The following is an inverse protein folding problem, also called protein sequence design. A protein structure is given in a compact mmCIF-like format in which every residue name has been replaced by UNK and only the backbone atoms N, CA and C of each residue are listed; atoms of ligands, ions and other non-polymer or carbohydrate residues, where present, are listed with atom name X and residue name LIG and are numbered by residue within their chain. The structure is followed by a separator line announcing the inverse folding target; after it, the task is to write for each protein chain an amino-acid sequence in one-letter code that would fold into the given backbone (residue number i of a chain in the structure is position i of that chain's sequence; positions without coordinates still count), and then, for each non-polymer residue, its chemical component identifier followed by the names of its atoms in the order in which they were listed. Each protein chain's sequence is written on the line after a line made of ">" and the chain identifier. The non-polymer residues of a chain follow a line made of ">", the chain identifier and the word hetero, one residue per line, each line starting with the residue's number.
data_IF_895473466056
#
_entry.id   IF_895473466056
#
_cell.length_a   1.000
_cell.length_b   1.000
_cell.length_c   1.000
_cell.angle_alpha   90.00
_cell.angle_beta   90.00
_cell.angle_gamma   90.00
#
_symmetry.space_group_name_H-M   'P 1'
#
loop_
_entity.id
_entity.type
_entity.pdbx_description
1 polymer ?
#
# COMPACT_ATOMS: atom_id res chain seq x y z
N UNK A 1 2.44 -31.07 -10.25
CA UNK A 1 1.39 -30.34 -9.61
C UNK A 1 2.62 -29.60 -8.69
N UNK A 2 3.33 -28.59 -8.94
CA UNK A 2 3.66 -27.73 -7.65
C UNK A 2 2.32 -27.50 -6.88
N UNK A 3 2.86 -27.94 -5.20
CA UNK A 3 1.94 -27.31 -4.74
C UNK A 3 1.53 -26.06 -3.73
N UNK A 4 0.88 -25.55 -4.04
CA UNK A 4 0.11 -23.95 -3.79
C UNK A 4 1.33 -23.27 -2.28
N UNK A 5 1.15 -22.16 -2.17
CA UNK A 5 2.34 -21.58 -1.02
C UNK A 5 0.74 -21.32 0.09
N UNK A 6 1.35 -21.20 1.39
CA UNK A 6 0.42 -20.85 2.42
C UNK A 6 0.11 -19.11 1.90
N UNK A 7 0.90 -18.61 0.97
CA UNK A 7 0.49 -16.87 1.38
C UNK A 7 -0.23 -17.24 0.35
N UNK A 8 0.26 -18.00 -1.15
CA UNK A 8 -0.87 -17.54 -2.54
C UNK A 8 -2.66 -18.40 -1.73
N UNK A 9 -2.09 -19.41 -0.59
CA UNK A 9 -3.72 -19.81 -0.22
C UNK A 9 -4.71 -18.49 0.32
N UNK A 10 -3.71 -18.13 0.93
CA UNK A 10 -4.33 -16.71 2.18
C UNK A 10 -4.72 -15.51 1.06
N UNK A 11 -4.01 -15.64 0.07
CA UNK A 11 -4.40 -14.64 -1.02
C UNK A 11 -5.64 -14.87 -1.95
N UNK A 12 -5.63 -15.76 -2.20
CA UNK A 12 -7.24 -16.44 -2.56
C UNK A 12 -8.41 -16.73 -1.86
N UNK A 13 -7.90 -17.09 -1.21
CA UNK A 13 -8.99 -16.79 0.33
C UNK A 13 -9.56 -15.43 0.61
N UNK A 14 -8.52 -14.38 0.41
CA UNK A 14 -9.24 -12.93 0.59
C UNK A 14 -9.43 -12.62 -0.33
N UNK A 15 -9.60 -12.67 -1.74
CA UNK A 15 -9.97 -12.50 -2.85
C UNK A 15 -11.25 -12.81 -2.98
N UNK A 16 -11.76 -14.31 -2.78
CA UNK A 16 -13.23 -14.51 -2.55
C UNK A 16 -14.09 -14.15 -0.86
N UNK A 17 -13.24 -14.33 0.19
CA UNK A 17 -13.94 -13.09 1.03
C UNK A 17 -13.88 -11.59 0.19
N UNK A 18 -13.35 -11.40 0.09
CA UNK A 18 -13.51 -9.48 -0.66
C UNK A 18 -14.74 -9.29 -1.39
N UNK A 19 -14.69 -10.38 -2.48
CA UNK A 19 -16.05 -10.41 -3.59
C UNK A 19 -17.15 -10.69 -2.80
N UNK A 20 -17.04 -11.34 -1.81
CA UNK A 20 -18.44 -11.69 -1.41
C UNK A 20 -18.98 -12.93 -1.92
N UNK A 21 -17.95 -13.87 -2.66
CA UNK A 21 -18.27 -14.89 -3.50
C UNK A 21 -17.92 -15.64 -2.98
N UNK A 22 -18.89 -16.92 -2.77
CA UNK A 22 -19.20 -18.43 -1.91
C UNK A 22 -19.00 -19.52 -2.93
N UNK A 23 -17.28 -20.17 -2.86
CA UNK A 23 -16.99 -21.73 -3.68
C UNK A 23 -16.90 -22.21 -2.45
N UNK A 24 -17.66 -23.07 -2.02
CA UNK A 24 -17.34 -24.51 -0.84
C UNK A 24 -16.51 -25.12 -0.94
N UNK A 25 -16.55 -25.70 -1.97
CA UNK A 25 -15.41 -26.94 -2.25
C UNK A 25 -13.77 -26.33 -2.47
N UNK A 26 -13.65 -25.63 -3.21
CA UNK A 26 -12.23 -24.29 -3.35
C UNK A 26 -12.04 -24.37 -1.90
N UNK A 27 -12.75 -23.45 -1.20
CA UNK A 27 -12.53 -23.16 0.17
C UNK A 27 -12.00 -24.09 1.27
N UNK A 28 -13.07 -24.95 1.18
CA UNK A 28 -12.78 -26.48 1.70
C UNK A 28 -11.65 -27.22 1.71
N UNK A 29 -11.26 -26.82 0.27
CA UNK A 29 -9.95 -27.59 -0.58
C UNK A 29 -8.69 -26.99 -0.13
N UNK A 30 -9.19 -25.27 0.15
CA UNK A 30 -7.79 -24.58 0.70
C UNK A 30 -7.78 -24.93 2.00
N UNK A 31 -8.67 -25.11 2.68
CA UNK A 31 -8.44 -25.11 3.95
C UNK A 31 -7.78 -26.64 4.49
N UNK A 32 -8.27 -27.36 3.74
CA UNK A 32 -7.44 -28.88 3.97
C UNK A 32 -6.24 -28.87 3.56
N UNK A 33 -5.65 -28.24 2.34
CA UNK A 33 -3.99 -27.98 2.44
C UNK A 33 -3.36 -27.14 3.30
N UNK A 34 -3.89 -26.42 3.56
CA UNK A 34 -3.82 -25.28 4.68
C UNK A 34 -3.22 -26.38 5.82
N UNK A 35 -3.94 -26.97 6.84
CA UNK A 35 -4.04 -27.86 7.47
C UNK A 35 -3.06 -28.28 7.19
N UNK A 36 -2.73 -29.13 6.59
CA UNK A 36 -1.93 -30.34 5.85
C UNK A 36 -0.46 -29.15 5.86
N UNK A 37 -0.20 -28.34 5.50
CA UNK A 37 0.81 -27.39 5.36
C UNK A 37 1.16 -26.42 7.21
N UNK A 38 0.28 -26.85 7.69
CA UNK A 38 0.38 -26.25 9.27
C UNK A 38 1.06 -27.38 9.77
N UNK A 39 1.02 -28.14 9.81
CA UNK A 39 1.29 -29.47 10.44
C UNK A 39 2.91 -29.81 9.95
N UNK A 40 3.01 -29.58 8.30
CA UNK A 40 4.48 -29.72 8.47
C UNK A 40 5.43 -28.55 8.19
N UNK A 41 5.52 -27.05 9.12
CA UNK A 41 5.87 -25.70 9.46
C UNK A 41 6.95 -26.40 10.65
N UNK A 42 8.24 -26.48 9.86
CA UNK A 42 9.43 -26.19 10.49
C UNK A 42 9.44 -25.64 11.77
N UNK A 43 9.92 -26.32 13.41
CA UNK A 43 9.76 -25.32 14.55
C UNK A 43 10.83 -23.67 14.23
N UNK A 44 10.09 -23.38 14.83
CA UNK A 44 10.79 -21.67 14.78
C UNK A 44 12.55 -21.84 15.33
N UNK A 45 13.09 -21.24 14.39
CA UNK A 45 14.96 -21.43 14.78
C UNK A 45 15.07 -20.26 16.05
N UNK A 46 16.00 -21.16 16.34
CA UNK A 46 17.11 -19.93 17.57
C UNK A 46 17.39 -19.18 17.70
N UNK A 47 17.27 -18.21 16.16
CA UNK A 47 18.04 -16.84 16.31
C UNK A 47 16.69 -16.31 16.50
N UNK A 48 17.15 -15.15 16.40
CA UNK A 48 16.75 -13.49 16.85
C UNK A 48 15.48 -13.35 15.53
N UNK A 49 14.28 -13.05 15.95
CA UNK A 49 13.62 -12.89 14.46
C UNK A 49 14.06 -12.17 13.69
N UNK A 50 13.77 -12.34 12.05
CA UNK A 50 14.16 -11.20 11.19
C UNK A 50 12.71 -10.72 10.50
N UNK A 51 12.79 -9.90 10.20
CA UNK A 51 11.76 -9.35 9.35
C UNK A 51 11.56 -10.33 8.09
N UNK A 52 10.04 -10.65 7.66
CA UNK A 52 9.80 -11.13 6.41
C UNK A 52 10.73 -12.44 6.38
N UNK A 53 11.60 -13.22 7.57
CA UNK A 53 12.12 -14.45 7.44
C UNK A 53 10.97 -15.65 7.53
N UNK A 54 10.97 -16.73 7.00
CA UNK A 54 10.03 -17.89 6.77
C UNK A 54 8.98 -17.62 7.58
N UNK A 55 9.26 -17.79 8.79
CA UNK A 55 8.24 -18.15 10.26
C UNK A 55 7.91 -17.12 10.49
N UNK A 56 8.10 -15.83 9.96
CA UNK A 56 7.64 -14.75 10.16
C UNK A 56 6.01 -14.74 8.91
N UNK A 57 6.82 -14.89 7.53
CA UNK A 57 6.07 -14.99 6.42
C UNK A 57 4.79 -16.14 6.83
N UNK A 58 4.96 -17.48 7.33
CA UNK A 58 4.17 -18.23 7.98
C UNK A 58 3.02 -17.47 8.71
N UNK A 59 3.72 -17.08 9.95
CA UNK A 59 3.01 -16.38 10.78
C UNK A 59 1.45 -15.17 10.09
N UNK A 60 2.03 -14.74 9.26
CA UNK A 60 1.44 -13.56 8.39
C UNK A 60 0.27 -14.25 7.54
N UNK A 61 0.44 -15.45 6.62
CA UNK A 61 0.06 -15.84 6.18
C UNK A 61 -1.14 -17.12 6.62
N UNK A 62 -1.20 -17.64 8.09
CA UNK A 62 -1.96 -18.01 8.87
C UNK A 62 -2.74 -17.02 9.13
N UNK A 63 -2.34 -15.56 9.56
CA UNK A 63 -3.66 -14.94 10.07
C UNK A 63 -4.33 -14.00 9.15
N UNK A 64 -3.76 -14.03 7.53
CA UNK A 64 -4.54 -13.89 6.20
C UNK A 64 -5.92 -14.52 6.13
N UNK A 65 -4.86 -16.32 6.05
CA UNK A 65 -6.07 -17.04 6.25
C UNK A 65 -7.30 -17.60 7.05
N UNK A 66 -6.99 -17.49 8.41
CA UNK A 66 -7.64 -17.59 9.41
C UNK A 66 -8.39 -16.54 8.92
N UNK A 67 -8.34 -15.16 9.00
CA UNK A 67 -9.51 -14.08 9.04
C UNK A 67 -10.20 -13.97 7.44
N UNK A 68 -9.66 -14.94 6.73
CA UNK A 68 -10.44 -15.03 5.03
C UNK A 68 -11.65 -15.47 5.44
N UNK A 69 -11.20 -16.97 5.97
CA UNK A 69 -12.08 -18.27 5.97
C UNK A 69 -13.03 -17.53 7.60
N UNK A 70 -13.04 -17.28 8.22
CA UNK A 70 -13.93 -16.43 9.17
C UNK A 70 -15.07 -15.62 8.41
N UNK A 71 -14.07 -15.15 7.75
CA UNK A 71 -14.94 -13.41 6.92
C UNK A 71 -15.88 -14.29 5.62
N UNK A 72 -15.72 -15.58 5.46
CA UNK A 72 -16.37 -16.31 4.76
C UNK A 72 -17.60 -17.08 5.40
N UNK A 73 -17.91 -16.96 6.80
CA UNK A 73 -18.51 -17.95 7.89
C UNK A 73 -18.26 -19.43 7.18
N UNK A 74 -16.39 -19.64 7.47
CA UNK A 74 -16.12 -21.16 7.31
C UNK A 74 -15.52 -21.84 9.02
N UNK A 75 -15.57 -20.94 9.53
CA UNK A 75 -15.08 -20.64 10.67
C UNK A 75 -16.27 -20.88 11.91
N UNK A 76 -17.25 -20.86 11.91
CA UNK A 76 -18.23 -20.71 12.58
C UNK A 76 -18.01 -21.58 13.66
N UNK A 77 -17.77 -20.93 14.69
CA UNK A 77 -17.77 -22.19 16.16
C UNK A 77 -16.42 -22.35 16.69
N UNK A 78 -15.50 -21.79 16.02
CA UNK A 78 -14.27 -21.70 16.09
C UNK A 78 -13.81 -19.54 16.53
N UNK A 79 -14.40 -19.03 17.39
CA UNK A 79 -13.78 -18.17 17.52
C UNK A 79 -12.72 -17.32 18.06
N UNK A 80 -12.10 -18.24 18.58
CA UNK A 80 -11.12 -18.33 19.38
C UNK A 80 -9.85 -18.18 18.29
N UNK A 81 -9.84 -18.79 16.74
CA UNK A 81 -8.42 -18.97 15.97
C UNK A 81 -8.28 -17.59 15.09
N UNK A 82 -8.97 -16.76 15.19
CA UNK A 82 -8.72 -14.97 14.63
C UNK A 82 -7.71 -14.87 15.83
N UNK A 83 -8.30 -14.53 17.52
CA UNK A 83 -7.48 -13.71 17.66
C UNK A 83 -6.08 -14.59 18.17
N UNK A 84 -6.15 -15.77 18.41
CA UNK A 84 -5.21 -16.83 18.28
C UNK A 84 -3.88 -16.58 17.26
N UNK A 85 -3.70 -16.74 15.67
CA UNK A 85 -3.36 -16.02 14.83
C UNK A 85 -2.56 -14.45 15.14
N UNK A 86 -3.85 -13.93 15.40
CA UNK A 86 -3.21 -12.57 15.76
C UNK A 86 -2.26 -12.44 16.93
N UNK A 87 -2.16 -13.45 17.85
CA UNK A 87 -1.23 -13.37 19.35
C UNK A 87 0.05 -13.44 18.72
N UNK A 88 -0.31 -15.00 18.49
CA UNK A 88 0.88 -15.50 17.36
C UNK A 88 2.05 -14.43 16.51
N UNK A 89 1.54 -13.92 15.43
CA UNK A 89 1.96 -12.58 15.09
C UNK A 89 2.44 -11.41 16.01
N UNK A 90 1.80 -11.42 17.06
CA UNK A 90 2.16 -10.58 17.90
C UNK A 90 3.38 -11.10 18.94
N UNK A 91 3.28 -11.69 19.10
CA UNK A 91 4.35 -12.93 19.82
C UNK A 91 5.84 -13.08 18.87
N UNK A 92 5.77 -12.87 17.80
CA UNK A 92 7.20 -12.86 16.88
C UNK A 92 7.21 -11.60 16.32
N UNK A 93 6.31 -10.49 16.65
CA UNK A 93 7.06 -9.48 16.34
C UNK A 93 7.45 -8.49 17.43
N UNK A 94 6.58 -8.96 18.68
CA UNK A 94 7.39 -7.95 19.92
C UNK A 94 9.15 -8.36 19.88
N UNK A 95 9.77 -9.13 19.75
CA UNK A 95 10.61 -9.03 19.52
C UNK A 95 11.76 -8.01 18.85
N UNK A 96 11.28 -7.81 17.67
CA UNK A 96 11.36 -6.86 16.44
C UNK A 96 11.36 -5.41 16.97
N UNK A 97 10.30 -5.04 18.13
CA UNK A 97 9.75 -4.05 18.08
C UNK A 97 9.90 -3.60 19.70
N UNK A 98 10.97 -4.49 20.10
CA UNK A 98 12.17 -4.64 21.39
C UNK A 98 13.34 -4.27 21.23
N UNK A 99 13.82 -4.23 20.02
CA UNK A 99 14.93 -3.73 19.19
C UNK A 99 15.62 -2.12 19.46
N UNK A 100 15.89 -1.68 20.87
CA UNK A 100 15.65 0.03 21.19
C UNK A 100 16.34 0.41 20.16
N UNK A 101 16.64 1.69 19.61
CA UNK A 101 17.29 2.22 18.50
C UNK A 101 18.36 1.89 18.49
N UNK A 102 19.45 1.78 17.61
CA UNK A 102 20.58 1.34 17.02
C UNK A 102 21.08 2.90 17.11
N UNK A 103 22.05 2.96 17.73
CA UNK A 103 22.59 4.56 18.16
C UNK A 103 22.75 5.51 16.90
N UNK A 104 22.18 6.37 15.98
CA UNK A 104 22.35 7.49 15.24
C UNK A 104 22.26 8.76 16.13
N UNK A 105 22.96 9.41 15.03
CA UNK A 105 23.69 11.06 15.59
C UNK A 105 22.48 11.56 15.83
N UNK A 106 22.94 12.83 17.17
CA UNK A 106 21.42 13.69 17.32
C UNK A 106 21.65 14.92 16.21
N UNK A 107 20.16 14.89 16.27
CA UNK A 107 20.06 16.18 15.23
C UNK A 107 18.75 16.56 15.14
N UNK A 108 18.10 17.88 16.36
CA UNK A 108 17.48 18.67 16.00
C UNK A 108 15.81 18.12 15.96
N UNK A 109 15.32 18.79 17.43
CA UNK A 109 14.19 19.34 17.08
C UNK A 109 12.52 18.82 16.87
N UNK A 110 12.29 18.29 18.20
CA UNK A 110 10.56 17.44 18.44
C UNK A 110 9.73 18.53 18.75
N UNK A 111 8.49 19.04 17.54
CA UNK A 111 7.52 19.63 17.67
C UNK A 111 6.72 18.91 19.20
N UNK A 112 5.87 19.07 19.95
CA UNK A 112 5.10 18.83 20.99
C UNK A 112 3.61 18.19 20.46
N UNK A 113 3.13 16.79 20.80
CA UNK A 113 2.19 16.52 20.02
C UNK A 113 0.76 17.65 20.36
N UNK A 114 0.49 17.84 19.44
CA UNK A 114 -1.29 18.05 19.27
C UNK A 114 -2.13 16.62 19.53
N UNK A 115 -3.19 16.71 20.49
CA UNK A 115 -3.87 16.27 21.32
C UNK A 115 -4.81 15.27 19.96
N UNK A 116 -5.35 14.49 19.89
CA UNK A 116 -6.04 13.94 19.38
C UNK A 116 -7.87 14.79 19.17
N UNK A 117 -7.71 14.79 17.58
CA UNK A 117 -8.71 15.77 16.98
C UNK A 117 -8.67 16.99 16.91
N UNK A 118 -7.37 17.57 16.73
CA UNK A 118 -7.45 19.51 16.40
C UNK A 118 -6.94 18.66 14.95
N UNK A 119 -7.64 19.92 13.90
CA UNK A 119 -6.81 20.02 12.64
C UNK A 119 -5.52 20.29 13.01
N UNK A 120 -4.75 19.12 12.07
CA UNK A 120 -3.13 19.42 12.10
C UNK A 120 -2.96 20.44 10.82
N UNK A 121 -2.24 22.23 11.19
CA UNK A 121 -2.37 22.59 9.86
C UNK A 121 -1.01 21.95 9.39
N UNK A 122 -1.57 21.74 8.03
CA UNK A 122 -0.28 20.80 7.22
C UNK A 122 0.28 21.58 6.18
N UNK A 123 1.88 22.40 6.32
CA UNK A 123 2.97 23.04 5.63
C UNK A 123 2.37 22.44 3.78
N UNK A 124 2.25 22.81 3.01
CA UNK A 124 1.90 21.83 2.10
C UNK A 124 3.35 21.65 1.20
N UNK A 125 4.17 22.74 1.93
CA UNK A 125 5.45 22.33 0.98
C UNK A 125 6.37 21.21 1.65
N UNK A 126 6.29 20.77 2.75
CA UNK A 126 6.92 19.96 3.58
C UNK A 126 6.47 18.54 4.19
N UNK A 127 7.34 17.57 4.60
CA UNK A 127 6.20 16.14 5.21
C UNK A 127 5.82 16.47 6.26
N UNK A 128 4.73 15.96 7.25
CA UNK A 128 4.52 16.41 7.98
C UNK A 128 3.96 14.63 8.77
N UNK A 129 3.28 14.89 9.88
CA UNK A 129 2.65 13.98 10.17
C UNK A 129 1.29 14.79 10.85
N UNK A 130 -0.17 13.66 9.96
CA UNK A 130 -1.39 14.78 10.28
C UNK A 130 -2.00 14.01 11.07
N UNK A 131 -1.64 12.56 11.36
CA UNK A 131 -2.63 11.86 12.23
C UNK A 131 -1.63 10.85 12.97
N UNK A 132 -1.98 10.25 14.17
CA UNK A 132 -1.23 9.39 14.87
C UNK A 132 -2.48 8.09 15.71
N UNK A 133 -1.70 7.65 15.28
CA UNK A 133 -3.23 6.26 16.67
C UNK A 133 -2.24 4.70 16.50
N UNK A 134 -1.96 4.31 17.47
CA UNK A 134 -1.24 2.90 17.79
C UNK A 134 -0.17 3.31 17.11
N UNK A 135 -0.15 1.91 17.00
CA UNK A 135 0.80 1.44 15.84
C UNK A 135 1.05 2.40 14.31
N UNK A 136 0.03 3.52 14.18
CA UNK A 136 0.34 3.69 12.55
C UNK A 136 0.12 5.36 12.97
N UNK A 137 0.97 5.87 12.16
CA UNK A 137 0.78 6.89 11.54
C UNK A 137 0.53 7.36 10.78
N UNK A 138 -0.28 8.50 9.64
CA UNK A 138 -0.95 9.29 8.54
C UNK A 138 0.28 10.27 8.37
N UNK A 139 1.31 10.33 7.27
CA UNK A 139 2.01 11.44 6.98
C UNK A 139 1.21 12.15 5.62
N UNK A 140 1.75 13.43 5.30
CA UNK A 140 1.18 14.04 4.32
C UNK A 140 3.00 13.94 3.72
N UNK A 141 3.02 13.62 2.18
CA UNK A 141 3.61 14.15 1.41
C UNK A 141 3.81 15.10 0.20
N UNK A 142 4.37 15.67 0.32
CA UNK A 142 4.40 17.40 -0.73
C UNK A 142 4.46 16.33 -1.82
N UNK A 143 4.35 16.95 -3.24
CA UNK A 143 4.73 16.75 -4.43
C UNK A 143 6.89 16.99 -4.42
N UNK A 144 6.85 15.91 -5.70
CA UNK A 144 8.33 16.35 -5.62
C UNK A 144 9.32 15.60 -4.89
N UNK A 145 8.51 15.05 -3.80
CA UNK A 145 9.36 13.90 -2.37
C UNK A 145 8.39 12.19 -3.02
N UNK A 146 9.92 11.76 -2.83
CA UNK A 146 9.48 10.07 -3.51
C UNK A 146 9.25 9.42 -1.94
N UNK A 147 8.55 8.70 -2.47
CA UNK A 147 8.42 6.97 -1.54
C UNK A 147 9.30 5.87 -2.08
N UNK A 148 10.03 5.28 -1.25
CA UNK A 148 10.42 3.72 -1.60
C UNK A 148 9.93 2.93 -0.67
N UNK A 149 9.48 1.74 -0.96
CA UNK A 149 8.96 0.95 -0.62
C UNK A 149 9.73 -0.78 -0.74
N UNK A 150 10.32 -1.23 0.17
CA UNK A 150 11.13 -2.49 0.03
C UNK A 150 10.66 -3.24 -1.20
N UNK A 151 11.85 -3.85 -2.11
CA UNK A 151 11.49 -4.37 -3.17
C UNK A 151 10.64 -5.92 -2.59
N UNK A 152 9.62 -6.26 -3.26
CA UNK A 152 8.73 -7.15 -3.00
C UNK A 152 8.81 -8.69 -2.76
N UNK A 153 10.31 -9.03 -3.82
CA UNK A 153 10.93 -10.20 -3.52
C UNK A 153 11.35 -10.90 -2.24
N UNK A 154 11.63 -9.55 -1.40
CA UNK A 154 12.46 -9.19 -0.01
C UNK A 154 11.53 -9.63 1.14
N UNK A 155 10.27 -9.04 0.82
CA UNK A 155 9.36 -9.09 1.74
C UNK A 155 8.26 -10.20 1.23
N UNK A 156 8.75 -11.01 1.77
CA UNK A 156 8.01 -12.23 2.09
C UNK A 156 6.86 -12.61 3.06
N UNK A 157 5.69 -11.35 3.23
CA UNK A 157 5.03 -11.83 4.30
C UNK A 157 3.28 -11.26 3.53
N UNK A 158 3.39 -10.72 2.36
CA UNK A 158 1.85 -10.62 1.79
C UNK A 158 2.06 -10.01 0.31
N UNK A 159 1.51 -10.06 -0.31
CA UNK A 159 1.75 -9.73 -1.82
C UNK A 159 0.35 -8.72 -1.52
N UNK A 160 -0.06 -7.47 -1.26
CA UNK A 160 -1.19 -6.53 -1.89
C UNK A 160 -0.97 -7.06 -3.08
N UNK A 161 -2.48 -7.28 -3.45
CA UNK A 161 -2.97 -8.07 -4.95
C UNK A 161 -2.58 -7.12 -6.09
N UNK A 162 -2.26 -5.77 -5.97
CA UNK A 162 -2.13 -4.64 -7.19
C UNK A 162 -0.97 -3.79 -7.55
N UNK A 163 0.09 -3.82 -6.21
CA UNK A 163 1.27 -2.72 -6.28
C UNK A 163 1.91 -3.95 -7.30
N UNK A 164 2.71 -2.89 -8.64
CA UNK A 164 3.68 -3.74 -9.37
C UNK A 164 5.50 -3.71 -9.16
N UNK A 165 5.60 -4.88 -9.37
CA UNK A 165 7.50 -4.97 -8.57
C UNK A 165 7.93 -3.64 -9.01
N UNK A 166 8.37 -2.95 -7.32
CA UNK A 166 9.10 -1.71 -7.34
C UNK A 166 10.72 -2.40 -6.85
N UNK A 167 11.23 -2.49 -7.83
CA UNK A 167 12.93 -3.11 -7.46
C UNK A 167 12.95 -1.60 -7.00
N UNK A 168 14.13 -1.79 -5.73
CA UNK A 168 14.32 -0.05 -5.02
C UNK A 168 15.12 0.69 -6.01
N UNK A 169 14.39 1.77 -6.14
CA UNK A 169 14.31 2.62 -6.99
C UNK A 169 14.71 3.68 -6.60
N UNK A 170 16.12 3.81 -6.59
CA UNK A 170 16.75 5.43 -5.91
C UNK A 170 16.12 5.90 -7.18
N UNK A 171 15.31 6.77 -7.50
CA UNK A 171 15.02 7.54 -8.92
C UNK A 171 16.65 8.99 -8.50
N UNK A 172 17.10 8.60 -9.78
CA UNK A 172 18.49 9.45 -10.02
C UNK A 172 18.46 10.93 -10.04
N UNK A 173 17.47 11.18 -9.86
CA UNK A 173 16.99 12.55 -9.76
C UNK A 173 16.24 13.03 -8.64
N UNK A 174 16.37 12.36 -7.58
CA UNK A 174 15.52 12.68 -6.04
C UNK A 174 17.20 12.49 -5.41
N UNK A 175 17.75 13.94 -5.30
CA UNK A 175 18.57 13.68 -3.92
C UNK A 175 18.02 13.47 -2.92
N UNK A 176 19.15 12.56 -2.14
CA UNK A 176 18.47 12.01 -0.55
C UNK A 176 17.43 12.81 0.01
N UNK A 177 17.87 14.20 -0.33
CA UNK A 177 16.82 15.23 0.62
C UNK A 177 15.62 15.12 0.47
N UNK A 178 14.62 14.62 -0.60
CA UNK A 178 13.37 14.54 -0.81
C UNK A 178 12.62 12.93 -0.81
N UNK A 179 13.49 12.24 0.07
CA UNK A 179 12.88 10.84 0.27
C UNK A 179 11.83 10.80 1.53
N UNK A 180 10.48 9.80 1.65
CA UNK A 180 9.68 10.69 2.94
C UNK A 180 10.61 9.18 3.64
N UNK A 181 10.83 8.41 3.45
CA UNK A 181 11.70 7.42 4.30
C UNK A 181 12.43 7.74 5.16
N UNK A 182 13.65 8.78 4.30
CA UNK A 182 14.57 9.19 5.33
C UNK A 182 14.50 10.59 6.30
N UNK A 183 13.05 10.98 5.86
CA UNK A 183 12.37 12.22 7.06
C UNK A 183 11.83 11.56 7.80
N UNK A 184 11.04 10.39 7.54
CA UNK A 184 10.26 9.47 8.90
C UNK A 184 11.32 8.68 9.64
N UNK A 185 12.33 8.76 9.14
CA UNK A 185 13.52 8.40 10.26
C UNK A 185 13.79 9.19 11.41
N UNK A 186 14.03 10.49 10.79
CA UNK A 186 14.32 11.67 11.82
C UNK A 186 12.85 12.06 12.69
N UNK A 187 11.75 11.48 12.06
CA UNK A 187 10.55 12.48 12.38
C UNK A 187 10.46 11.76 13.96
N UNK A 188 9.74 12.86 14.65
CA UNK A 188 9.91 11.93 16.37
C UNK A 188 8.73 10.72 16.47
N UNK A 189 7.57 11.23 16.06
CA UNK A 189 6.30 10.24 15.90
C UNK A 189 6.45 9.11 15.12
N UNK A 190 7.30 8.89 14.05
CA UNK A 190 7.34 7.57 13.81
C UNK A 190 8.83 6.85 13.88
N UNK A 191 9.70 7.64 14.95
CA UNK A 191 10.89 6.88 15.51
C UNK A 191 10.68 5.83 16.20
N UNK A 192 11.20 4.47 15.65
CA UNK A 192 11.09 3.29 16.13
C UNK A 192 11.68 2.50 15.37
N UNK A 193 11.97 1.12 15.74
CA UNK A 193 12.78 -0.27 14.96
C UNK A 193 12.30 -0.17 13.70
N UNK A 194 11.32 -0.60 13.57
CA UNK A 194 10.71 -0.67 11.99
C UNK A 194 11.47 0.52 11.00
N UNK A 195 10.97 1.62 11.18
CA UNK A 195 11.62 2.96 10.76
C UNK A 195 12.98 2.59 9.92
N UNK A 196 14.15 2.24 11.04
CA UNK A 196 15.15 1.64 10.23
C UNK A 196 15.10 0.53 9.49
N UNK A 197 13.91 -0.20 9.37
CA UNK A 197 14.39 -1.47 8.67
C UNK A 197 13.89 -1.34 7.20
N UNK A 198 14.79 -1.59 6.43
CA UNK A 198 14.89 -1.27 5.05
C UNK A 198 14.04 -2.80 4.28
N UNK A 199 14.02 -3.77 5.21
CA UNK A 199 13.29 -5.21 4.62
C UNK A 199 11.92 -5.01 4.69
N UNK A 200 11.32 -4.21 5.50
CA UNK A 200 10.12 -3.44 6.33
C UNK A 200 9.38 -2.12 5.45
N UNK A 201 10.53 -1.42 4.57
CA UNK A 201 9.93 -0.61 3.96
C UNK A 201 10.26 0.59 4.90
N UNK A 202 10.67 0.73 6.23
CA UNK A 202 11.03 1.57 7.33
C UNK A 202 9.56 1.93 7.22
N UNK A 203 8.63 0.86 7.73
CA UNK A 203 7.71 0.97 8.25
C UNK A 203 6.19 2.14 7.00
N UNK A 204 6.71 2.00 5.89
CA UNK A 204 5.94 2.38 4.59
C UNK A 204 5.19 1.48 4.08
N UNK A 205 3.80 1.55 4.09
CA UNK A 205 2.55 0.70 3.92
C UNK A 205 2.41 0.25 2.59
N UNK A 206 2.32 1.98 1.78
CA UNK A 206 2.34 2.17 0.73
C UNK A 206 2.97 3.40 -0.19
N UNK A 207 2.88 3.59 -1.47
CA UNK A 207 3.54 4.72 -2.10
C UNK A 207 2.62 5.87 -2.86
N UNK A 208 3.34 6.71 -3.14
CA UNK A 208 2.80 7.92 -4.15
C UNK A 208 3.86 8.17 -5.19
N UNK A 209 3.29 8.48 -6.47
CA UNK A 209 4.20 8.98 -7.42
C UNK A 209 5.00 10.28 -6.98
N UNK A 210 6.21 10.89 -7.16
CA UNK A 210 7.17 11.37 -6.53
C UNK A 210 6.04 12.81 -6.42
N UNK A 211 5.21 13.57 -7.77
CA UNK A 211 4.92 14.56 -8.01
C UNK A 211 3.42 14.83 -7.66
N UNK A 212 3.02 13.33 -6.99
CA UNK A 212 1.41 13.43 -6.33
C UNK A 212 1.77 13.46 -5.08
N UNK A 213 0.70 14.74 -4.73
CA UNK A 213 0.88 14.66 -2.87
C UNK A 213 -0.13 14.02 -2.41
N UNK A 214 -0.58 14.05 -0.92
CA UNK A 214 -1.25 13.21 -0.54
C UNK A 214 -0.77 12.59 0.75
N UNK A 215 -1.98 11.54 1.50
CA UNK A 215 -1.73 10.82 2.58
C UNK A 215 -0.69 9.44 2.34
N UNK A 216 0.23 9.25 3.20
CA UNK A 216 0.86 8.20 3.45
C UNK A 216 0.58 7.70 4.49
N UNK A 217 0.25 6.07 4.44
CA UNK A 217 0.43 5.53 6.02
C UNK A 217 1.68 4.72 6.29
N UNK A 218 2.67 5.35 7.27
CA UNK A 218 3.54 4.88 7.71
C UNK A 218 3.41 3.96 9.45
N UNK A 219 3.76 2.73 9.18
CA UNK A 219 3.81 1.81 10.72
C UNK A 219 4.85 2.26 11.88
N UNK A 220 4.54 2.26 12.94
CA UNK A 220 5.41 2.14 14.00
C UNK A 220 6.05 1.43 14.82
N UNK A 221 4.96 -0.13 14.57
CA UNK A 221 5.49 -1.37 14.49
C UNK A 221 5.60 -2.52 13.89
N UNK A 222 6.01 -3.66 13.92
CA UNK A 222 5.91 -4.92 12.67
C UNK A 222 4.76 -5.43 12.57
N UNK A 223 3.84 -5.69 13.67
CA UNK A 223 2.28 -5.93 14.05
C UNK A 223 1.63 -5.09 13.32
N UNK A 224 1.87 -3.69 13.43
CA UNK A 224 0.94 -2.87 12.55
C UNK A 224 1.34 -2.74 11.20
N UNK A 225 2.70 -2.78 10.97
CA UNK A 225 2.61 -2.93 9.48
C UNK A 225 1.95 -4.14 8.77
N UNK A 226 2.41 -5.33 9.60
CA UNK A 226 1.55 -6.49 9.03
C UNK A 226 0.45 -6.16 8.77
N UNK A 227 -0.31 -5.85 9.83
CA UNK A 227 -1.77 -5.50 9.96
C UNK A 227 -2.62 -4.36 8.93
N UNK A 228 -1.40 -3.87 8.50
CA UNK A 228 -1.72 -2.56 7.52
C UNK A 228 -1.70 -3.15 6.20
N UNK A 229 -0.46 -3.91 5.85
CA UNK A 229 -0.37 -4.85 4.67
C UNK A 229 -1.56 -6.21 4.03
N UNK A 230 -1.99 -6.20 5.34
CA UNK A 230 -3.18 -7.25 5.38
C UNK A 230 -4.74 -6.45 4.79
N UNK A 231 -4.84 -5.63 5.44
CA UNK A 231 -5.90 -4.48 5.06
C UNK A 231 -6.06 -3.96 3.68
N UNK A 232 -4.80 -3.33 2.97
CA UNK A 232 -4.39 -3.44 1.62
C UNK A 232 -4.75 -3.97 0.36
N UNK A 233 -3.64 -5.65 1.34
CA UNK A 233 -4.07 -6.63 0.52
C UNK A 233 -5.99 -7.28 -0.11
N UNK A 234 -6.20 -7.40 1.36
CA UNK A 234 -7.52 -7.71 1.18
C UNK A 234 -9.03 -6.24 0.77
N UNK A 235 -7.88 -5.29 0.12
CA UNK A 235 -8.73 -4.16 -0.48
C UNK A 235 -9.77 -3.61 0.54
N UNK A 236 -9.69 -4.28 1.80
CA UNK A 236 -10.42 -2.90 2.81
C UNK A 236 -9.76 -1.14 2.86
N UNK A 237 -8.36 -0.91 2.73
CA UNK A 237 -8.07 0.24 2.70
C UNK A 237 -8.75 0.89 1.11
N UNK A 238 -9.82 2.02 2.01
CA UNK A 238 -9.85 3.22 0.52
C UNK A 238 -9.08 4.17 0.33
N UNK A 239 -8.80 4.40 -0.67
CA UNK A 239 -7.52 5.33 -1.56
C UNK A 239 -8.39 6.61 -2.50
N UNK A 240 -8.57 7.26 -2.38
CA UNK A 240 -9.04 8.44 -3.04
C UNK A 240 -7.86 10.16 -3.36
N UNK A 241 -8.50 9.90 -4.95
CA UNK A 241 -7.02 11.39 -5.24
C UNK A 241 -8.36 12.43 -5.83
N UNK A 242 -8.15 13.59 -5.97
CA UNK A 242 -8.29 14.51 -6.12
C UNK A 242 -7.27 15.20 -7.36
N UNK A 243 -7.96 15.30 -8.71
CA UNK A 243 -7.06 16.02 -10.01
C UNK A 243 -7.82 16.73 -10.59
N UNK A 244 -7.01 17.18 -11.33
CA UNK A 244 -7.46 18.26 -12.56
C UNK A 244 -7.21 17.49 -13.75
N UNK A 245 -7.88 17.64 -15.06
CA UNK A 245 -7.77 17.18 -16.31
C UNK A 245 -8.11 17.79 -17.24
N UNK A 246 -7.72 17.75 -18.55
CA UNK A 246 -8.12 18.38 -19.77
C UNK A 246 -9.33 18.05 -20.14
N UNK A 247 -10.41 18.69 -20.74
CA UNK A 247 -11.50 18.33 -21.09
C UNK A 247 -12.35 18.48 -20.07
N UNK A 248 -14.00 18.48 -20.42
CA UNK A 248 -15.31 18.27 -19.47
C UNK A 248 -15.54 16.96 -19.72
N UNK A 249 -15.36 16.03 -18.36
CA UNK A 249 -15.73 14.42 -18.38
C UNK A 249 -17.29 14.35 -18.27
N UNK A 250 -17.36 13.39 -19.37
CA UNK A 250 -18.95 13.39 -19.73
C UNK A 250 -19.61 12.50 -18.50
N UNK A 251 -20.86 12.79 -17.81
CA UNK A 251 -21.28 12.33 -17.03
C UNK A 251 -21.35 10.51 -16.36
N UNK A 252 -21.33 9.89 -17.78
CA UNK A 252 -21.61 8.55 -18.52
C UNK A 252 -20.10 7.99 -18.06
N UNK A 253 -19.13 8.53 -17.89
CA UNK A 253 -17.49 8.09 -17.83
C UNK A 253 -17.46 7.90 -15.61
N UNK A 254 -18.19 7.25 -15.72
CA UNK A 254 -18.21 6.98 -14.18
C UNK A 254 -17.19 5.56 -13.23
N UNK A 255 -16.75 4.69 -14.42
CA UNK A 255 -15.77 3.77 -14.04
C UNK A 255 -14.86 3.39 -15.48
N UNK A 256 -13.44 3.35 -15.09
CA UNK A 256 -12.64 2.79 -16.11
C UNK A 256 -11.76 1.14 -15.33
N UNK A 257 -12.37 0.51 -16.36
CA UNK A 257 -12.04 -0.90 -16.15
C UNK A 257 -11.28 -1.21 -17.43
N UNK A 258 -9.62 -0.67 -16.86
CA UNK A 258 -8.44 -0.78 -18.58
C UNK A 258 -7.33 -1.69 -17.51
N UNK A 259 -6.86 -2.59 -18.15
CA UNK A 259 -6.05 -3.45 -17.70
C UNK A 259 -4.67 -2.89 -18.16
N UNK A 260 -3.72 -2.08 -16.99
CA UNK A 260 -2.25 -1.46 -17.23
C UNK A 260 -1.45 -2.62 -17.42
N UNK A 261 -0.24 -2.44 -18.51
CA UNK A 261 1.05 -3.11 -18.78
C UNK A 261 1.79 -2.16 -17.95
N UNK A 262 3.12 -2.52 -17.63
CA UNK A 262 4.19 -1.92 -17.09
C UNK A 262 5.29 -1.78 -18.44
N UNK A 263 5.87 -1.22 -18.95
CA UNK A 263 6.27 -1.06 -20.08
C UNK A 263 8.02 -0.51 -19.51
N UNK A 264 9.07 -0.15 -20.37
CA UNK A 264 9.84 0.62 -20.23
C UNK A 264 11.53 -0.16 -19.22
N UNK A 265 12.41 0.90 -19.50
CA UNK A 265 13.38 0.15 -18.71
C UNK A 265 12.97 0.22 -16.97
N UNK A 266 13.58 -0.66 -16.01
CA UNK A 266 13.56 -1.04 -14.84
C UNK A 266 13.86 0.38 -13.98
N UNK A 267 14.64 1.55 -14.24
CA UNK A 267 14.70 2.83 -14.01
C UNK A 267 13.55 4.00 -14.37
N UNK A 268 13.02 3.75 -15.04
CA UNK A 268 12.28 4.85 -15.68
C UNK A 268 10.77 3.75 -16.32
N UNK A 269 10.43 3.63 -15.43
CA UNK A 269 9.10 2.31 -15.68
C UNK A 269 8.10 3.53 -15.99
N UNK A 270 7.01 2.89 -17.06
CA UNK A 270 6.15 3.38 -17.76
C UNK A 270 4.69 2.95 -17.65
N UNK A 271 3.31 3.09 -17.56
CA UNK A 271 2.54 2.09 -17.54
C UNK A 271 1.50 2.73 -19.00
N UNK A 272 0.97 1.94 -19.55
CA UNK A 272 -0.07 1.82 -20.35
C UNK A 272 -1.24 1.07 -20.72
N UNK A 273 -1.98 1.13 -21.05
CA UNK A 273 -3.41 0.62 -20.96
C UNK A 273 -3.21 -0.79 -22.10
N UNK A 274 -3.45 -2.09 -21.51
CA UNK A 274 -2.89 -3.01 -22.70
C UNK A 274 -3.70 -4.02 -21.85
N UNK A 275 -4.47 -5.03 -23.42
CA UNK A 275 -4.90 -6.23 -23.04
C UNK A 275 -4.48 -7.35 -22.06
N UNK A 276 -2.94 -7.13 -22.42
CA UNK A 276 -1.95 -8.09 -21.55
C UNK A 276 -1.29 -7.00 -20.24
N UNK A 277 -2.59 -6.86 -20.05
CA UNK A 277 -1.81 -6.07 -18.55
C UNK A 277 -2.40 -6.73 -17.69
N UNK A 278 -2.16 -5.84 -15.90
CA UNK A 278 -2.88 -6.51 -15.09
C UNK A 278 -4.34 -5.66 -15.04
N UNK A 279 -5.35 -6.15 -14.07
CA UNK A 279 -6.72 -5.58 -13.78
C UNK A 279 -6.42 -4.75 -13.18
N UNK A 280 -7.08 -3.39 -13.84
CA UNK A 280 -6.61 -1.80 -12.99
C UNK A 280 -8.49 -1.48 -13.13
N UNK A 281 -8.81 -1.24 -11.65
CA UNK A 281 -10.03 -0.21 -11.66
C UNK A 281 -10.37 1.09 -10.95
N UNK A 282 -10.93 1.96 -11.20
CA UNK A 282 -10.91 3.38 -10.98
C UNK A 282 -12.40 3.40 -11.01
N UNK A 283 -12.68 4.33 -10.01
CA UNK A 283 -14.05 4.93 -10.29
C UNK A 283 -13.72 6.67 -10.05
N UNK A 284 -14.77 7.11 -10.67
CA UNK A 284 -14.58 8.34 -11.06
C UNK A 284 -15.89 8.98 -11.23
N UNK A 285 -16.00 10.24 -10.08
CA UNK A 285 -16.82 10.75 -9.46
C UNK A 285 -15.88 12.76 -9.88
N UNK A 286 -17.00 13.03 -10.73
CA UNK A 286 -16.69 14.67 -10.92
C UNK A 286 -16.89 15.35 -9.93
N UNK A 287 -16.24 16.41 -9.41
CA UNK A 287 -16.65 17.61 -8.34
C UNK A 287 -16.74 18.37 -8.81
N UNK A 288 -16.34 19.40 -9.94
CA UNK A 288 -16.61 20.35 -11.37
C UNK A 288 -16.57 20.25 -12.04
N UNK A 289 -16.99 20.78 -13.37
CA UNK A 289 -16.24 21.69 -14.38
C UNK A 289 -15.81 22.53 -14.80
N UNK A 290 -14.62 23.08 -15.20
CA UNK A 290 -13.92 24.53 -15.07
C UNK A 290 -13.98 25.13 -16.92
N UNK A 291 -14.27 26.21 -16.56
CA UNK A 291 -13.66 26.94 -17.90
C UNK A 291 -14.72 28.38 -17.94
N UNK A 292 -13.37 29.55 -17.67
CA UNK A 292 -13.81 31.01 -18.61
C UNK A 292 -12.75 31.55 -18.87
N UNK A 293 -12.10 31.72 -19.84
CA UNK A 293 -11.35 32.84 -20.01
C UNK A 293 -9.73 31.62 -20.39
N UNK A 294 -9.99 31.69 -21.97
CA UNK A 294 -8.75 31.75 -22.65
C UNK A 294 -8.30 29.86 -21.87
N UNK A 295 -8.04 28.96 -21.04
CA UNK A 295 -7.53 28.30 -20.56
C UNK A 295 -7.95 26.84 -20.83
N UNK A 296 -8.95 26.79 -21.94
CA UNK A 296 -9.38 25.24 -22.16
C UNK A 296 -10.44 24.84 -21.05
N UNK A 297 -10.99 24.13 -21.28
CA UNK A 297 -12.01 23.37 -20.75
C UNK A 297 -10.92 22.28 -19.46
N UNK A 298 -11.63 22.19 -18.40
CA UNK A 298 -11.26 21.39 -17.80
C UNK A 298 -12.40 20.76 -16.63
N UNK A 299 -11.90 19.21 -16.13
CA UNK A 299 -12.46 18.78 -15.16
C UNK A 299 -11.68 18.84 -13.62
N UNK A 300 -12.61 19.15 -12.66
CA UNK A 300 -11.73 18.93 -11.00
C UNK A 300 -12.17 17.30 -10.95
N UNK A 301 -12.09 16.02 -10.42
CA UNK A 301 -12.54 14.88 -10.85
C UNK A 301 -11.80 14.30 -9.09
N UNK A 302 -12.89 13.63 -8.48
CA UNK A 302 -12.42 12.66 -7.56
C UNK A 302 -12.11 11.47 -8.18
N UNK A 303 -11.16 10.48 -7.49
CA UNK A 303 -10.82 9.01 -8.25
C UNK A 303 -11.00 8.18 -7.23
N UNK A 304 -11.82 6.93 -7.12
CA UNK A 304 -11.14 6.16 -6.10
C UNK A 304 -10.49 4.92 -6.55
N UNK A 305 -9.56 4.46 -6.12
CA UNK A 305 -9.19 3.13 -6.47
C UNK A 305 -9.01 1.60 -5.95
N UNK A 306 -9.83 1.44 -6.59
CA UNK A 306 -9.99 -0.02 -6.36
C UNK A 306 -8.42 -0.91 -6.74
N UNK A 307 -7.72 -0.24 -7.61
CA UNK A 307 -6.80 -1.24 -7.23
C UNK A 307 -5.07 -0.64 -7.43
N UNK A 308 -4.18 -0.28 -7.60
CA UNK A 308 -3.01 0.26 -7.37
C UNK A 308 -2.13 -0.36 -8.16
N UNK A 309 -1.93 -0.11 -9.33
CA UNK A 309 -1.22 -0.24 -10.63
C UNK A 309 -0.13 1.36 -10.65
N UNK A 310 1.07 1.24 -11.36
CA UNK A 310 1.65 2.33 -11.32
C UNK A 310 1.44 3.06 -12.20
N UNK A 311 1.40 4.40 -11.86
CA UNK A 311 0.56 5.91 -12.47
C UNK A 311 -0.77 5.45 -13.25
N UNK A 312 -2.12 4.66 -11.89
CA UNK A 312 -3.30 4.33 -12.16
C UNK A 312 -3.84 5.39 -13.21
N UNK A 313 -4.05 6.27 -12.27
CA UNK A 313 -5.12 7.40 -12.49
C UNK A 313 -4.43 8.07 -13.35
N UNK A 314 -3.14 8.51 -13.87
CA UNK A 314 -2.66 9.18 -14.84
C UNK A 314 -2.36 8.80 -16.32
N UNK A 315 -2.50 7.22 -16.45
CA UNK A 315 -3.02 6.58 -17.43
C UNK A 315 -4.06 6.42 -17.93
N UNK A 316 -4.75 5.95 -17.18
CA UNK A 316 -6.62 5.85 -17.29
C UNK A 316 -7.36 6.86 -17.87
N UNK A 317 -6.46 8.40 -17.22
CA UNK A 317 -7.58 9.66 -17.55
C UNK A 317 -6.89 9.78 -18.70
N UNK A 318 -6.00 9.74 -19.24
CA UNK A 318 -5.13 9.70 -20.91
C UNK A 318 -5.55 9.02 -21.36
N UNK A 319 -6.04 7.36 -21.27
CA UNK A 319 -6.76 6.87 -22.11
C UNK A 319 -8.34 7.09 -22.40
N UNK A 320 -8.59 7.84 -21.62
CA UNK A 320 -9.91 8.38 -21.90
C UNK A 320 -10.14 9.79 -22.45
N UNK A 321 -9.31 10.23 -22.97
CA UNK A 321 -8.64 11.79 -23.99
C UNK A 321 -8.73 12.48 -22.60
N UNK A 322 -8.52 12.57 -21.17
CA UNK A 322 -8.74 13.59 -20.40
C UNK A 322 -7.44 13.72 -19.17
N UNK A 323 -6.54 13.58 -20.22
CA UNK A 323 -4.72 13.37 -19.23
C UNK A 323 -4.76 14.83 -18.31
N UNK A 324 -4.50 14.60 -17.35
CA UNK A 324 -4.29 15.14 -16.06
C UNK A 324 -3.21 16.22 -16.66
N UNK A 325 -3.88 17.58 -15.66
CA UNK A 325 -3.13 19.09 -15.93
C UNK A 325 -1.95 19.13 -15.39
N UNK A 326 -0.84 19.18 -16.61
CA UNK A 326 0.57 19.34 -16.03
C UNK A 326 1.42 17.78 -15.99
N UNK A 327 0.93 16.76 -16.69
CA UNK A 327 1.44 15.42 -16.31
C UNK A 327 1.95 15.70 -17.92
N UNK A 328 3.47 15.70 -18.00
CA UNK A 328 4.22 15.64 -19.08
C UNK A 328 4.63 14.45 -19.39
N UNK A 329 4.25 13.36 -18.74
CA UNK A 329 4.64 11.90 -19.20
C UNK A 329 3.39 11.27 -20.03
N UNK A 330 1.82 11.58 -19.80
CA UNK A 330 0.96 11.05 -20.36
C UNK A 330 -0.09 12.18 -20.91
N UNK A 331 0.93 13.30 -21.56
CA UNK A 331 -0.40 14.31 -22.65
C UNK A 331 -0.79 15.37 -21.89
N UNK A 332 0.02 15.71 -20.67
CA UNK A 332 -0.89 17.14 -19.89
C UNK A 332 -0.46 18.02 -19.90
N UNK A 333 1.17 18.07 -21.00
CA UNK A 333 1.79 19.29 -20.75
C UNK A 333 1.09 20.26 -22.36
N UNK A 334 0.15 19.60 -22.74
CA UNK A 334 -0.25 20.13 -23.73
C UNK A 334 -1.74 21.10 -23.71
N UNK A 335 -1.75 22.28 -22.95
CA UNK A 335 -2.69 23.09 -22.96
C UNK A 335 -2.77 23.93 -21.88
N UNK A 336 -2.37 25.37 -21.73
CA UNK A 336 -2.44 26.32 -21.06
C UNK A 336 -2.65 27.03 -22.10
#
# INVERSE_FOLDING_TARGET
>A
MQAMSLRAMSNISWAFASLRVADGPLLESIASEAIRKLLLLPAPGDGPPQWGGAWGGHAVSILGLTEALSASGRLDGEAALVPEAAACLARYTAPLDRRGPVATREGAGGASPAGPGAPVAVELGRPSVVLERGDLCVLWKPPGWSVSVADKAKSAMLEPCDNDRCSDMEDPGAGDDFQLQNWAQQEARCRSPIARDAGASHGLVHRLDRNTSGLVLCAKSYLGYAMALMQFASRRASKEYVFLCHGHLPPSLKWIHAPILREGPARAPRSVVSPQGRHASTEVSEVAHLGAGGAGALSLVQARLHTGRLHQVRVHAASRGHPLLGDASYGGAGAA
#
